data_IF_645029106911
#
_entry.id   IF_645029106911
#
_cell.length_a   1.000
_cell.length_b   1.000
_cell.length_c   1.000
_cell.angle_alpha   90.00
_cell.angle_beta   90.00
_cell.angle_gamma   90.00
#
_symmetry.space_group_name_H-M   'P 1'
#
loop_
_entity.id
_entity.type
_entity.pdbx_description
1 polymer ?
#
# COMPACT_ATOMS: atom_id res chain seq x y z
N UNK A 1 12.71 16.80 -16.03
CA UNK A 1 11.24 15.80 -16.32
C UNK A 1 10.20 16.22 -15.43
N UNK A 2 10.35 16.46 -14.00
CA UNK A 2 9.19 17.09 -13.26
C UNK A 2 8.76 18.32 -13.32
N UNK A 3 9.25 19.04 -14.26
CA UNK A 3 8.53 20.69 -14.75
C UNK A 3 7.59 20.56 -15.85
N UNK A 4 7.69 19.15 -16.60
CA UNK A 4 6.62 18.95 -17.17
C UNK A 4 5.69 18.63 -16.40
N UNK A 5 4.80 18.57 -15.05
CA UNK A 5 4.04 17.96 -15.00
C UNK A 5 3.57 19.15 -14.39
N UNK A 6 4.09 20.45 -13.83
CA UNK A 6 3.45 21.43 -13.07
C UNK A 6 2.39 22.57 -14.03
N UNK A 7 2.34 22.82 -15.28
CA UNK A 7 1.48 22.81 -15.67
C UNK A 7 0.12 21.82 -15.82
N UNK A 8 0.41 21.04 -15.65
CA UNK A 8 -0.80 20.06 -15.70
C UNK A 8 -1.35 19.65 -14.62
N UNK A 9 -1.02 20.49 -13.31
CA UNK A 9 -1.38 20.09 -11.92
C UNK A 9 -1.95 21.22 -11.54
N UNK A 10 -1.42 22.68 -12.05
CA UNK A 10 -1.62 23.86 -11.97
C UNK A 10 -3.13 24.13 -13.16
N UNK A 11 -3.28 23.83 -14.59
CA UNK A 11 -3.80 24.77 -15.87
C UNK A 11 -4.51 23.79 -16.21
N UNK A 12 -4.29 22.34 -15.90
CA UNK A 12 -4.69 21.43 -16.69
C UNK A 12 -4.13 21.37 -18.40
N UNK A 13 -2.88 21.58 -18.70
CA UNK A 13 -2.20 21.82 -19.82
C UNK A 13 -1.02 21.05 -19.31
N UNK A 14 -0.53 20.38 -20.66
CA UNK A 14 0.56 19.64 -21.07
C UNK A 14 1.32 20.25 -22.38
N UNK A 15 2.64 20.32 -22.15
CA UNK A 15 3.29 21.17 -23.19
C UNK A 15 4.61 19.62 -24.01
N UNK A 16 3.87 19.44 -24.85
CA UNK A 16 4.62 18.31 -25.91
C UNK A 16 5.40 18.66 -26.60
N UNK A 17 6.12 18.50 -26.90
CA UNK A 17 7.40 18.54 -28.16
C UNK A 17 7.16 17.46 -29.42
N UNK A 18 6.72 17.54 -30.07
CA UNK A 18 6.58 16.70 -31.22
C UNK A 18 7.90 16.88 -32.36
N UNK A 19 8.17 16.04 -32.71
CA UNK A 19 9.55 15.77 -34.13
C UNK A 19 10.93 16.00 -33.26
N UNK A 20 12.11 15.72 -34.14
CA UNK A 20 13.04 15.78 -33.73
C UNK A 20 14.19 16.75 -34.38
N UNK A 21 15.10 17.44 -33.69
CA UNK A 21 16.35 18.56 -34.91
C UNK A 21 15.66 19.67 -34.70
N UNK A 22 15.84 20.71 -35.61
CA UNK A 22 15.51 22.09 -35.81
C UNK A 22 13.69 22.17 -35.93
N UNK A 23 13.18 21.07 -36.49
CA UNK A 23 12.24 20.89 -36.64
C UNK A 23 11.02 20.88 -35.47
N UNK A 24 11.58 20.43 -34.69
CA UNK A 24 10.36 20.19 -33.58
C UNK A 24 9.57 21.43 -32.84
N UNK A 25 8.29 21.24 -32.73
CA UNK A 25 7.54 22.27 -32.22
C UNK A 25 7.05 21.65 -30.74
N UNK A 26 6.67 22.50 -30.01
CA UNK A 26 5.97 22.61 -28.91
C UNK A 26 4.34 22.28 -29.41
N UNK A 27 3.77 21.69 -28.82
CA UNK A 27 2.31 21.55 -29.07
C UNK A 27 1.77 21.48 -27.49
N UNK A 28 0.92 22.67 -27.29
CA UNK A 28 -0.18 22.69 -25.74
C UNK A 28 -1.44 21.60 -25.95
N UNK A 29 -1.48 20.53 -24.87
CA UNK A 29 -2.57 19.58 -25.32
C UNK A 29 -3.40 20.02 -23.62
N UNK A 30 -5.01 20.62 -23.77
CA UNK A 30 -5.85 20.64 -22.41
C UNK A 30 -6.13 19.23 -22.29
N UNK A 31 -6.17 19.25 -20.87
CA UNK A 31 -6.00 17.88 -20.25
C UNK A 31 -7.43 18.15 -19.35
N UNK A 32 -8.31 16.70 -19.05
CA UNK A 32 -9.34 16.97 -18.64
C UNK A 32 -8.84 16.97 -17.20
N UNK A 33 -9.96 18.05 -16.07
CA UNK A 33 -9.85 17.45 -14.43
C UNK A 33 -9.40 16.35 -13.80
N UNK A 34 -8.19 15.99 -13.25
CA UNK A 34 -8.11 14.68 -12.38
C UNK A 34 -7.51 15.15 -11.16
N UNK A 35 -7.57 13.74 -11.04
CA UNK A 35 -6.72 14.45 -9.24
C UNK A 35 -5.00 13.61 -9.27
N UNK A 36 -3.93 14.02 -9.08
CA UNK A 36 -2.66 13.48 -9.46
C UNK A 36 -2.70 12.86 -7.44
N UNK A 37 -1.80 11.65 -7.29
CA UNK A 37 -1.97 10.93 -6.36
C UNK A 37 -0.26 10.51 -6.49
N UNK A 38 0.65 11.22 -6.00
CA UNK A 38 2.04 11.00 -5.41
C UNK A 38 2.45 9.87 -4.71
N UNK A 39 3.27 8.92 -4.70
CA UNK A 39 3.83 8.41 -3.35
C UNK A 39 4.81 8.52 -3.29
N UNK A 40 5.83 8.78 -2.61
CA UNK A 40 7.23 8.40 -1.76
C UNK A 40 8.04 8.03 -0.71
N UNK A 41 9.01 7.84 -0.47
CA UNK A 41 9.42 6.91 0.39
C UNK A 41 9.83 8.17 1.29
N UNK A 42 10.44 9.09 0.66
CA UNK A 42 10.80 9.93 1.04
C UNK A 42 10.43 11.97 0.40
N UNK A 43 9.71 12.02 1.26
CA UNK A 43 8.89 13.73 0.94
C UNK A 43 10.45 14.65 0.67
N UNK A 44 11.36 14.64 1.41
CA UNK A 44 12.87 15.18 1.16
C UNK A 44 13.34 15.54 -0.41
N UNK A 45 12.94 14.34 -1.03
CA UNK A 45 13.34 14.00 -2.26
C UNK A 45 12.75 14.91 -3.49
N UNK A 46 11.45 14.92 -2.80
CA UNK A 46 10.89 16.14 -4.19
C UNK A 46 11.55 17.27 -3.99
N UNK A 47 11.45 18.33 -5.41
CA UNK A 47 11.82 19.73 -5.16
C UNK A 47 10.71 20.52 -4.79
N UNK A 48 10.79 21.38 -4.09
CA UNK A 48 10.07 22.55 -2.82
C UNK A 48 8.85 22.86 -4.27
N UNK A 49 9.24 23.73 -5.57
CA UNK A 49 7.96 23.61 -6.67
C UNK A 49 7.10 22.14 -6.59
N UNK A 50 7.52 21.09 -7.04
CA UNK A 50 6.29 19.82 -7.05
C UNK A 50 5.59 19.87 -5.95
N UNK A 51 6.37 19.90 -4.76
CA UNK A 51 5.63 19.43 -3.18
C UNK A 51 4.87 20.68 -3.11
N UNK A 52 4.92 21.88 -2.94
CA UNK A 52 3.93 22.64 -2.85
C UNK A 52 2.76 23.03 -3.68
N UNK A 53 2.93 21.59 -5.17
CA UNK A 53 1.83 21.77 -5.67
C UNK A 53 0.66 20.40 -4.79
N UNK A 54 1.16 19.64 -3.91
CA UNK A 54 0.12 19.14 -3.72
C UNK A 54 -0.95 19.76 -2.34
N UNK A 55 -2.09 19.92 -2.63
CA UNK A 55 -2.81 20.24 -1.62
C UNK A 55 -3.18 19.53 -0.65
N UNK A 56 -3.24 18.19 -0.65
CA UNK A 56 -3.06 17.27 0.68
C UNK A 56 -2.02 16.40 0.13
N UNK A 57 -0.98 16.55 1.74
CA UNK A 57 0.29 15.96 2.02
C UNK A 57 -0.14 15.33 3.05
N UNK A 58 -0.12 13.46 3.22
CA UNK A 58 -0.25 12.65 3.94
C UNK A 58 1.70 11.91 4.58
N UNK A 59 1.79 12.13 5.76
CA UNK A 59 2.74 11.57 5.77
C UNK A 59 2.33 9.37 6.56
N UNK A 60 2.75 8.57 6.18
CA UNK A 60 2.02 7.50 6.81
C UNK A 60 3.62 6.98 7.85
N UNK A 61 3.21 6.55 8.60
CA UNK A 61 4.52 6.11 10.00
C UNK A 61 4.08 4.37 9.97
N UNK A 62 4.76 4.19 10.42
CA UNK A 62 5.02 2.71 11.23
C UNK A 62 3.83 2.51 12.38
N UNK A 63 2.90 1.83 11.89
CA UNK A 63 2.11 1.25 12.50
C UNK A 63 2.62 0.53 14.07
N UNK A 64 1.55 1.39 14.98
CA UNK A 64 1.83 0.09 16.62
C UNK A 64 1.42 -1.45 16.27
N UNK A 65 1.86 -1.93 17.47
CA UNK A 65 1.57 -3.97 17.33
C UNK A 65 -0.17 -3.71 17.72
N UNK A 66 -0.67 -2.52 18.40
CA UNK A 66 -2.37 -2.96 18.24
C UNK A 66 -2.99 -2.93 17.15
N UNK A 67 -2.39 -1.99 16.34
CA UNK A 67 -3.25 -2.11 14.95
C UNK A 67 -2.65 -2.94 14.30
N UNK A 68 -1.52 -3.86 14.08
CA UNK A 68 -0.97 -4.56 13.15
C UNK A 68 -1.94 -6.05 13.93
N UNK A 69 -1.84 -6.51 15.11
CA UNK A 69 -2.47 -7.38 15.76
C UNK A 69 -4.25 -7.07 15.10
N UNK A 70 -4.48 -6.45 15.33
CA UNK A 70 -5.86 -6.35 13.98
C UNK A 70 -5.98 -6.62 12.55
N UNK A 71 -5.30 -5.73 11.84
CA UNK A 71 -4.68 -6.12 10.90
C UNK A 71 -4.43 -7.67 10.64
N UNK A 72 -3.39 -8.34 11.27
CA UNK A 72 -3.23 -9.88 11.26
C UNK A 72 -4.48 -10.90 11.69
N UNK A 73 -5.09 -10.41 12.64
CA UNK A 73 -6.31 -10.85 12.93
C UNK A 73 -7.44 -10.74 12.26
N UNK A 74 -7.85 -9.99 10.93
CA UNK A 74 -8.56 -9.65 10.56
C UNK A 74 -8.16 -10.52 8.94
N UNK A 75 -6.79 -10.60 8.30
CA UNK A 75 -5.86 -11.08 7.41
C UNK A 75 -5.75 -12.89 7.87
N UNK A 76 -6.58 -13.03 8.81
CA UNK A 76 -6.23 -15.02 9.12
C UNK A 76 -7.70 -15.14 8.66
N UNK A 77 -8.61 -14.26 9.20
CA UNK A 77 -9.99 -14.56 8.89
C UNK A 77 -10.41 -14.92 7.18
N UNK A 78 -9.55 -14.17 7.00
CA UNK A 78 -9.77 -13.84 5.40
C UNK A 78 -9.43 -15.43 4.28
N UNK A 79 -8.16 -15.40 4.97
CA UNK A 79 -7.50 -16.68 4.55
C UNK A 79 -8.08 -18.22 5.13
N UNK A 80 -8.81 -18.00 5.65
CA UNK A 80 -8.97 -19.08 6.58
C UNK A 80 -7.95 -19.88 7.72
N UNK A 81 -7.54 -18.78 8.23
CA UNK A 81 -6.36 -19.07 9.50
C UNK A 81 -6.64 -18.69 10.58
N UNK A 82 -6.49 -19.42 11.43
CA UNK A 82 -6.47 -19.60 13.25
C UNK A 82 -6.49 -18.17 13.61
N UNK A 83 -7.36 -17.63 13.95
CA UNK A 83 -7.45 -16.26 14.60
C UNK A 83 -7.24 -16.30 15.91
N UNK A 84 -6.23 -16.51 16.48
CA UNK A 84 -5.81 -16.81 18.05
C UNK A 84 -5.13 -15.67 18.45
N UNK A 85 -5.63 -15.18 19.25
CA UNK A 85 -4.94 -13.54 19.90
C UNK A 85 -4.12 -13.34 20.12
N UNK A 86 -3.54 -14.49 20.62
CA UNK A 86 -1.70 -14.62 20.90
C UNK A 86 -0.51 -14.92 19.61
N UNK A 87 -1.00 -15.61 18.87
CA UNK A 87 -0.27 -16.02 17.48
C UNK A 87 -0.83 -14.12 16.36
N UNK A 88 -1.78 -13.83 16.10
CA UNK A 88 -1.88 -12.33 15.46
C UNK A 88 -0.91 -11.58 16.76
N UNK A 89 -0.87 -11.66 18.02
CA UNK A 89 -0.23 -11.03 18.65
C UNK A 89 1.73 -10.87 18.10
N UNK A 90 1.97 -12.15 18.42
CA UNK A 90 3.26 -12.44 18.28
C UNK A 90 4.01 -12.02 16.66
N UNK A 91 2.97 -12.56 15.66
CA UNK A 91 3.23 -11.56 14.20
C UNK A 91 3.46 -10.62 13.81
N UNK A 92 2.42 -9.40 14.64
CA UNK A 92 2.53 -8.29 14.99
C UNK A 92 3.49 -7.61 15.44
N UNK A 93 4.20 -8.20 16.79
CA UNK A 93 5.71 -7.47 17.10
C UNK A 93 6.63 -8.00 16.37
N UNK A 94 6.91 -9.11 15.45
CA UNK A 94 7.76 -9.26 14.54
C UNK A 94 7.98 -8.61 13.48
N UNK A 95 6.49 -7.51 12.86
CA UNK A 95 6.23 -7.07 11.90
C UNK A 95 6.57 -5.98 11.87
N UNK A 96 7.97 -5.45 12.25
CA UNK A 96 8.77 -4.29 11.94
C UNK A 96 7.74 -2.88 11.41
N UNK A 97 6.14 -2.62 12.34
CA UNK A 97 5.33 -1.52 11.89
C UNK A 97 5.31 -1.45 10.44
N UNK A 98 5.45 -3.09 10.00
CA UNK A 98 4.54 -3.15 8.50
C UNK A 98 3.55 -3.77 8.25
N UNK A 99 2.95 -3.82 7.94
CA UNK A 99 1.41 -4.27 6.96
C UNK A 99 2.15 -5.43 6.19
N UNK A 100 2.73 -5.24 5.51
CA UNK A 100 2.79 -5.71 4.21
C UNK A 100 3.81 -7.01 4.52
N UNK A 101 4.83 -6.58 6.17
CA UNK A 101 5.15 -7.90 6.65
C UNK A 101 4.69 -8.63 7.23
N UNK A 102 3.93 -8.07 8.09
CA UNK A 102 2.79 -9.08 8.74
C UNK A 102 1.91 -10.21 8.22
N UNK A 103 1.13 -9.54 7.05
CA UNK A 103 0.62 -10.68 6.00
C UNK A 103 1.63 -11.50 5.68
N UNK A 104 2.93 -11.09 5.15
CA UNK A 104 3.77 -12.32 4.57
C UNK A 104 4.44 -13.19 5.48
N UNK A 105 4.45 -12.78 6.84
CA UNK A 105 4.61 -13.54 8.05
C UNK A 105 3.05 -14.73 8.39
N UNK A 106 2.18 -13.86 8.30
CA UNK A 106 1.23 -14.79 8.37
C UNK A 106 0.79 -15.56 7.40
N UNK A 107 1.05 -15.60 6.47
CA UNK A 107 1.28 -16.54 5.43
C UNK A 107 2.20 -17.55 5.66
N UNK A 108 3.26 -17.52 5.92
CA UNK A 108 4.34 -18.85 6.47
C UNK A 108 3.60 -19.28 7.45
N UNK A 109 3.34 -18.88 8.90
CA UNK A 109 2.56 -19.19 9.91
C UNK A 109 1.49 -20.30 9.72
N UNK A 110 0.57 -19.81 8.98
CA UNK A 110 -0.45 -20.82 8.38
C UNK A 110 0.33 -22.12 7.72
N UNK A 111 1.33 -22.09 6.41
CA UNK A 111 1.60 -23.11 5.49
C UNK A 111 2.55 -24.10 6.63
N UNK A 112 3.13 -23.08 7.76
CA UNK A 112 3.46 -24.29 8.48
C UNK A 112 2.73 -25.14 9.08
N UNK A 113 1.75 -24.50 9.89
CA UNK A 113 0.64 -24.96 10.71
C UNK A 113 -0.06 -26.33 9.59
N UNK A 114 -0.39 -25.81 8.47
CA UNK A 114 -1.03 -26.84 7.69
C UNK A 114 -0.02 -28.10 7.74
N UNK A 115 0.96 -27.77 7.15
CA UNK A 115 1.95 -28.87 7.19
C UNK A 115 2.52 -29.46 8.40
N UNK A 116 2.36 -29.17 9.54
CA UNK A 116 2.83 -29.63 10.86
C UNK A 116 1.62 -30.46 11.47
N UNK A 117 0.58 -30.37 10.54
CA UNK A 117 -0.84 -30.97 10.96
C UNK A 117 -1.34 -31.99 10.23
N UNK A 118 -0.11 -32.49 9.21
CA UNK A 118 -0.84 -33.64 7.68
C UNK A 118 -1.96 -33.22 6.89
N UNK A 119 -1.74 -32.13 6.68
CA UNK A 119 -3.03 -31.38 5.91
C UNK A 119 -4.54 -31.52 7.10
N UNK A 120 -4.37 -32.12 7.27
CA UNK A 120 -5.90 -32.02 8.85
C UNK A 120 -5.55 -30.51 9.84
N UNK A 121 -5.91 -29.62 9.37
CA UNK A 121 -6.11 -27.69 9.79
C UNK A 121 -6.42 -28.54 10.86
N UNK A 122 -5.85 -28.39 12.37
CA UNK A 122 -6.20 -28.41 13.70
C UNK A 122 -7.81 -27.76 13.59
N UNK A 123 -8.52 -28.33 14.28
CA UNK A 123 -10.45 -27.88 14.13
C UNK A 123 -10.61 -26.66 15.27
N UNK A 124 -9.82 -26.00 15.45
CA UNK A 124 -9.57 -24.01 15.73
C UNK A 124 -9.79 -23.84 14.21
N UNK A 125 -9.96 -24.01 13.29
CA UNK A 125 -10.16 -23.40 11.82
C UNK A 125 -11.46 -23.28 11.50
N UNK A 126 -12.39 -22.92 12.29
CA UNK A 126 -13.96 -22.71 11.68
C UNK A 126 -14.60 -21.40 12.76
N UNK A 127 -14.30 -20.35 12.35
CA UNK A 127 -15.75 -19.65 13.01
C UNK A 127 -17.13 -19.62 12.11
N UNK A 128 -17.81 -20.60 12.85
CA UNK A 128 -19.03 -20.55 13.17
C UNK A 128 -19.76 -20.76 11.50
N UNK A 129 -20.10 -22.41 11.46
CA UNK A 129 -20.92 -22.68 10.63
C UNK A 129 -22.19 -23.00 11.82
N UNK A 130 -23.78 -21.30 11.63
CA UNK A 130 -24.43 -21.17 13.27
C UNK A 130 -24.73 -19.88 12.92
N UNK A 131 -25.10 -19.38 11.59
CA UNK A 131 -26.58 -18.43 12.10
C UNK A 131 -27.68 -18.93 11.89
N UNK A 132 -28.22 -19.49 12.86
CA UNK A 132 -29.70 -19.50 13.48
C UNK A 132 -30.12 -18.16 14.43
#
# INVERSE_FOLDING_TARGET
MEEVLYPAMEDYQLDIMIGEGPAARSIKIDLPPFTLIGATTRAGSLTSPLRDRFGIVQRLEFYQIPDLQHIVSRSARHIGAGDERRGALEVARRSRGTPRIANRLLRRVRDFAEVRHDGTSPRYCRPGAGYA
#
